data_IF_653716881074
#
_entry.id   IF_653716881074
#
_cell.length_a   1.000
_cell.length_b   1.000
_cell.length_c   1.000
_cell.angle_alpha   90.00
_cell.angle_beta   90.00
_cell.angle_gamma   90.00
#
_symmetry.space_group_name_H-M   'P 1'
#
loop_
_entity.id
_entity.type
_entity.pdbx_description
1 polymer ?
#
# COMPACT_ATOMS: atom_id res chain seq x y z
N UNK A 1 12.68 -14.02 21.37
CA UNK A 1 11.53 -14.16 22.60
C UNK A 1 11.99 -13.51 24.03
N UNK A 2 11.00 -12.84 24.55
CA UNK A 2 11.39 -12.21 25.88
C UNK A 2 11.28 -13.55 26.75
N UNK A 3 11.93 -13.76 27.95
CA UNK A 3 11.94 -14.65 28.91
C UNK A 3 11.12 -13.34 30.08
N UNK A 4 10.59 -13.95 30.76
CA UNK A 4 9.87 -13.12 31.61
C UNK A 4 9.51 -14.80 32.76
N UNK A 5 10.15 -14.05 34.00
CA UNK A 5 10.24 -14.51 35.33
C UNK A 5 8.68 -14.38 36.04
N UNK A 6 7.89 -15.30 36.36
CA UNK A 6 6.46 -15.11 37.10
C UNK A 6 6.88 -14.97 38.35
N UNK A 7 5.93 -14.17 39.56
CA UNK A 7 5.84 -14.71 40.97
C UNK A 7 6.15 -15.54 41.60
N UNK A 8 6.04 -16.86 41.01
CA UNK A 8 5.98 -18.24 40.95
C UNK A 8 7.42 -18.61 40.42
N UNK A 9 8.42 -18.17 40.15
CA UNK A 9 9.83 -18.22 39.18
C UNK A 9 9.37 -19.51 38.12
N UNK A 10 8.60 -19.34 37.55
CA UNK A 10 8.03 -20.08 36.37
C UNK A 10 8.84 -19.05 35.52
N UNK A 11 9.83 -19.92 34.20
CA UNK A 11 10.00 -18.93 33.16
C UNK A 11 9.05 -19.13 31.72
N UNK A 12 8.51 -17.87 31.69
CA UNK A 12 7.42 -18.27 30.34
C UNK A 12 8.62 -17.32 29.67
N UNK A 13 8.35 -17.95 28.84
CA UNK A 13 8.73 -17.39 27.03
C UNK A 13 7.64 -17.15 25.75
N UNK A 14 7.89 -15.77 25.59
CA UNK A 14 6.94 -14.58 25.19
C UNK A 14 7.78 -14.44 23.78
N UNK A 15 6.97 -14.14 22.90
CA UNK A 15 7.23 -14.08 21.49
C UNK A 15 6.42 -12.88 20.74
N UNK A 16 7.17 -11.65 20.26
CA UNK A 16 5.89 -10.82 19.54
C UNK A 16 6.37 -10.94 18.51
N UNK A 17 5.61 -10.95 17.39
CA UNK A 17 5.17 -10.66 15.92
C UNK A 17 4.07 -9.85 15.44
N UNK A 18 4.89 -9.07 14.45
CA UNK A 18 4.12 -7.92 13.80
C UNK A 18 3.10 -8.44 12.77
N UNK A 19 2.19 -8.40 12.89
CA UNK A 19 1.22 -8.87 12.02
C UNK A 19 0.92 -7.94 10.88
N UNK A 20 0.60 -6.63 10.67
CA UNK A 20 0.73 -5.75 10.06
C UNK A 20 1.38 -4.70 10.36
N UNK A 21 1.72 -3.35 9.55
CA UNK A 21 2.16 -2.08 9.93
C UNK A 21 1.74 -1.73 8.43
N UNK A 22 0.45 -0.83 9.07
CA UNK A 22 0.10 0.68 7.86
C UNK A 22 0.49 2.02 8.06
N UNK A 23 1.23 2.74 7.00
CA UNK A 23 1.75 3.86 6.82
C UNK A 23 0.91 4.95 5.93
N UNK A 24 0.65 6.21 6.47
CA UNK A 24 0.63 6.98 4.87
C UNK A 24 1.79 6.60 3.85
N UNK A 25 1.76 7.59 2.87
CA UNK A 25 2.83 7.21 1.79
C UNK A 25 4.41 7.90 2.47
N UNK A 26 3.79 9.02 2.95
CA UNK A 26 5.53 10.07 3.54
C UNK A 26 5.60 9.11 4.72
N UNK A 27 5.09 8.52 5.11
CA UNK A 27 5.91 7.59 6.94
C UNK A 27 5.95 6.34 6.34
N UNK A 28 6.00 5.42 5.42
CA UNK A 28 6.03 4.69 4.63
C UNK A 28 7.75 4.95 4.11
N UNK A 29 7.29 5.97 3.58
CA UNK A 29 9.24 6.40 2.96
C UNK A 29 9.88 6.73 3.79
N UNK A 30 9.73 7.40 4.55
CA UNK A 30 10.54 7.73 5.91
C UNK A 30 10.83 6.37 6.96
N UNK A 31 10.26 5.68 7.04
CA UNK A 31 10.12 4.39 8.37
C UNK A 31 10.76 3.34 7.38
N UNK A 32 10.42 3.19 6.08
CA UNK A 32 10.95 1.67 5.67
C UNK A 32 12.36 2.50 4.63
N UNK A 33 12.80 3.24 4.75
CA UNK A 33 13.35 4.07 3.76
C UNK A 33 14.04 3.72 2.04
N UNK A 34 11.98 4.02 1.67
CA UNK A 34 12.24 3.56 0.24
C UNK A 34 12.02 5.53 -0.63
N UNK A 35 12.40 5.52 -1.33
CA UNK A 35 12.21 6.98 -2.14
C UNK A 35 10.60 6.87 -2.52
N UNK A 36 10.28 8.42 -1.44
CA UNK A 36 8.58 8.63 -1.81
C UNK A 36 8.32 8.79 -2.68
N UNK A 37 6.82 8.45 -3.11
CA UNK A 37 6.41 8.07 -4.47
C UNK A 37 6.99 7.16 -5.13
N UNK A 38 7.56 5.84 -4.53
CA UNK A 38 7.98 4.70 -4.85
C UNK A 38 9.16 4.77 -6.13
N UNK A 39 10.15 6.34 -5.94
CA UNK A 39 10.88 6.17 -6.74
C UNK A 39 10.72 6.07 -8.29
N UNK A 40 9.72 6.53 -9.24
CA UNK A 40 9.06 6.18 -10.17
C UNK A 40 8.31 4.40 -10.48
N UNK A 41 8.18 4.11 -9.28
CA UNK A 41 7.65 2.53 -9.65
C UNK A 41 5.78 3.01 -9.05
N UNK A 42 5.14 2.40 -9.48
CA UNK A 42 3.58 2.09 -9.66
C UNK A 42 3.44 2.17 -7.90
N UNK A 43 3.99 1.09 -7.03
CA UNK A 43 3.91 1.05 -5.83
C UNK A 43 4.83 0.46 -5.53
N UNK A 44 4.66 0.48 -4.10
CA UNK A 44 6.17 0.15 -3.60
C UNK A 44 6.32 -0.99 -3.36
N UNK A 45 5.21 -1.89 -3.81
CA UNK A 45 5.57 -3.37 -4.22
C UNK A 45 5.69 -3.90 -5.42
N UNK A 46 5.43 -3.33 -6.22
CA UNK A 46 5.95 -3.68 -7.42
C UNK A 46 6.69 -3.10 -8.29
N UNK A 47 7.11 -4.19 -9.54
CA UNK A 47 8.45 -3.93 -10.52
C UNK A 47 7.69 -2.97 -11.69
N UNK A 48 6.56 -2.52 -11.86
CA UNK A 48 6.10 -1.44 -12.57
C UNK A 48 6.56 -0.56 -12.57
N UNK A 49 7.44 -0.31 -13.64
CA UNK A 49 7.97 1.36 -13.91
C UNK A 49 7.24 2.25 -15.04
N UNK A 50 7.25 3.72 -13.92
CA UNK A 50 6.73 4.33 -14.75
C UNK A 50 7.33 5.12 -16.13
N UNK A 51 6.45 5.25 -16.79
CA UNK A 51 6.88 6.36 -17.89
C UNK A 51 6.74 7.71 -18.25
N UNK A 52 7.37 8.15 -18.30
CA UNK A 52 7.11 10.34 -18.48
C UNK A 52 6.88 10.91 -19.19
N UNK A 53 5.62 11.25 -19.21
CA UNK A 53 4.97 11.66 -20.67
C UNK A 53 4.29 13.55 -20.61
N UNK A 54 4.71 14.34 -21.03
CA UNK A 54 4.64 15.60 -20.66
C UNK A 54 4.76 16.17 -18.83
N UNK A 55 5.79 15.50 -18.69
CA UNK A 55 5.94 16.22 -17.07
C UNK A 55 4.91 15.56 -15.98
N UNK A 56 4.22 13.88 -16.87
CA UNK A 56 3.50 13.44 -15.62
C UNK A 56 4.37 11.81 -16.07
N UNK A 57 4.04 11.29 -14.61
CA UNK A 57 4.52 9.75 -14.72
C UNK A 57 2.87 8.69 -14.77
N UNK A 58 3.35 8.29 -16.30
CA UNK A 58 1.90 7.11 -16.24
C UNK A 58 2.68 5.48 -16.04
N UNK A 59 1.42 4.92 -15.28
CA UNK A 59 2.48 3.44 -15.02
C UNK A 59 1.50 2.71 -16.18
N UNK A 60 2.22 1.74 -17.05
CA UNK A 60 2.07 0.91 -18.43
C UNK A 60 1.04 -0.32 -17.77
N UNK A 61 -0.33 -0.26 -18.29
CA UNK A 61 -1.10 -1.16 -18.08
C UNK A 61 -1.19 -2.20 -18.74
N UNK A 62 -0.68 -3.61 -17.67
CA UNK A 62 -0.47 -5.30 -18.58
C UNK A 62 -1.51 -5.75 -18.01
N UNK A 63 -1.99 -6.45 -19.17
CA UNK A 63 -3.15 -7.98 -18.72
C UNK A 63 -2.22 -8.75 -17.96
N UNK A 64 -1.42 -8.92 -18.11
CA UNK A 64 -0.15 -10.00 -16.98
C UNK A 64 0.31 -9.11 -16.23
N UNK A 65 0.64 -9.95 -15.04
CA UNK A 65 0.12 -9.72 -13.36
C UNK A 65 1.81 -9.31 -13.50
N UNK A 66 1.89 -8.18 -12.69
CA UNK A 66 3.80 -7.95 -12.83
C UNK A 66 4.10 -8.27 -11.69
N UNK A 67 5.59 -8.47 -11.51
CA UNK A 67 6.00 -9.49 -10.59
C UNK A 67 5.78 -8.30 -9.17
N UNK A 68 6.02 -9.09 -7.63
CA UNK A 68 5.82 -8.10 -7.07
C UNK A 68 7.53 -8.26 -6.12
N UNK A 69 7.86 -7.12 -5.85
CA UNK A 69 9.24 -7.76 -4.73
C UNK A 69 9.00 -7.96 -3.56
N UNK A 70 9.73 -8.73 -3.36
CA UNK A 70 9.76 -9.78 -2.44
C UNK A 70 10.75 -8.89 -1.05
N UNK A 71 10.31 -9.94 -0.16
CA UNK A 71 11.66 -9.31 1.14
C UNK A 71 12.94 -9.10 0.97
N UNK A 72 13.26 -10.61 -0.22
CA UNK A 72 14.55 -10.75 -0.27
C UNK A 72 14.91 -9.68 -1.01
N UNK A 73 14.48 -8.85 -2.29
CA UNK A 73 14.75 -8.24 -2.97
C UNK A 73 14.98 -6.50 -1.91
N UNK A 74 14.23 -6.17 -1.44
CA UNK A 74 14.03 -5.67 -0.19
C UNK A 74 15.58 -5.33 0.68
N UNK A 75 16.11 -7.03 1.12
CA UNK A 75 17.08 -6.81 1.94
C UNK A 75 17.86 -6.73 1.00
N UNK A 76 18.56 -7.45 0.05
CA UNK A 76 19.43 -7.33 -1.08
C UNK A 76 19.56 -5.79 -1.40
N UNK A 77 18.61 -5.39 -2.08
CA UNK A 77 18.79 -3.96 -3.10
C UNK A 77 19.21 -3.12 -1.59
N UNK A 78 18.66 -3.10 -0.40
CA UNK A 78 19.03 -1.80 0.65
C UNK A 78 20.30 -1.99 0.81
N UNK A 79 21.11 -3.31 0.83
CA UNK A 79 22.67 -3.02 1.35
C UNK A 79 23.50 -3.38 -0.25
N UNK A 80 22.96 -2.66 -1.25
CA UNK A 80 23.60 -2.74 -2.56
C UNK A 80 24.80 -0.74 -2.80
N UNK A 81 25.58 -0.76 -2.35
CA UNK A 81 26.18 0.13 -2.46
C UNK A 81 26.63 1.06 -3.60
N UNK A 82 25.16 1.48 -4.17
CA UNK A 82 25.60 1.45 -6.00
C UNK A 82 25.04 3.30 -5.91
N UNK A 83 26.00 4.43 -5.92
CA UNK A 83 25.52 5.87 -5.74
C UNK A 83 24.45 6.25 -7.03
N UNK A 84 23.50 4.90 -7.87
CA UNK A 84 23.08 5.56 -9.38
C UNK A 84 21.92 4.58 -8.67
N UNK A 85 22.07 3.38 -8.37
CA UNK A 85 20.45 2.40 -8.50
C UNK A 85 20.57 2.25 -7.22
N UNK A 86 18.98 3.35 -6.60
CA UNK A 86 18.15 3.05 -5.38
C UNK A 86 16.82 2.11 -6.41
N UNK A 87 17.76 1.02 -6.36
CA UNK A 87 16.75 -0.11 -7.21
C UNK A 87 15.50 -0.15 -7.08
N UNK A 88 14.41 -0.50 -7.80
CA UNK A 88 13.29 -0.28 -7.35
C UNK A 88 12.68 0.65 -6.23
N UNK A 89 12.90 1.68 -6.53
CA UNK A 89 12.84 3.03 -5.11
C UNK A 89 13.20 2.42 -3.87
N UNK A 90 13.92 1.66 -3.16
CA UNK A 90 14.38 1.62 -2.13
C UNK A 90 15.95 1.83 -1.93
N UNK A 91 15.85 2.23 -0.72
CA UNK A 91 17.30 3.16 -0.56
C UNK A 91 17.96 2.46 0.69
N UNK A 92 18.39 2.61 1.44
CA UNK A 92 18.95 1.79 2.50
C UNK A 92 18.60 0.73 3.18
N UNK A 93 19.25 0.27 4.60
CA UNK A 93 18.70 -0.78 5.30
C UNK A 93 17.79 0.12 6.50
N UNK A 94 16.78 -0.40 6.79
CA UNK A 94 16.03 -0.02 7.97
C UNK A 94 15.73 -1.00 9.33
N UNK A 95 15.75 -0.81 10.34
CA UNK A 95 15.28 -1.31 11.78
C UNK A 95 14.37 -2.60 11.57
N UNK A 96 13.61 -1.59 10.76
CA UNK A 96 11.78 -2.84 10.33
C UNK A 96 12.59 -3.66 9.49
N UNK A 97 13.37 -4.21 8.35
CA UNK A 97 13.48 -5.32 7.88
C UNK A 97 13.68 -6.66 8.52
N UNK A 98 14.28 -6.18 9.95
CA UNK A 98 13.83 -7.81 11.11
C UNK A 98 12.74 -7.27 11.82
N UNK A 99 11.83 -7.01 11.55
CA UNK A 99 10.33 -6.82 12.26
C UNK A 99 9.40 -6.83 11.28
N UNK A 100 9.43 -6.97 10.62
CA UNK A 100 8.39 -6.67 8.90
C UNK A 100 8.64 -7.18 7.90
N UNK A 101 8.06 -8.39 7.47
CA UNK A 101 8.16 -8.68 6.15
C UNK A 101 7.45 -8.01 5.24
N UNK A 102 8.72 -6.73 4.70
CA UNK A 102 7.85 -5.80 3.81
C UNK A 102 6.43 -5.77 2.95
N UNK A 103 7.04 -6.94 1.98
CA UNK A 103 5.69 -7.37 0.86
C UNK A 103 4.20 -7.97 1.34
N UNK A 104 4.67 -8.05 2.89
CA UNK A 104 3.57 -8.96 3.28
C UNK A 104 2.54 -8.16 4.39
N UNK A 105 3.75 -7.68 5.32
CA UNK A 105 3.05 -6.81 6.43
C UNK A 105 3.22 -5.17 6.19
N UNK A 106 3.67 -4.85 5.48
CA UNK A 106 3.60 -2.86 5.31
C UNK A 106 2.27 -2.93 4.06
N UNK A 107 1.02 -3.01 4.80
CA UNK A 107 -0.40 -2.99 4.38
C UNK A 107 -0.52 -1.48 4.00
N UNK A 108 -0.81 -1.51 2.85
CA UNK A 108 -0.98 0.14 2.20
C UNK A 108 -2.48 0.36 2.83
N UNK A 109 -2.49 1.25 3.23
CA UNK A 109 -3.20 2.67 3.60
C UNK A 109 -4.52 2.97 2.86
N UNK A 110 -5.86 2.25 3.45
CA UNK A 110 -7.05 2.46 2.17
C UNK A 110 -7.76 3.92 2.33
N UNK A 111 -7.02 4.42 3.47
CA UNK A 111 -7.71 5.31 3.64
C UNK A 111 -7.51 7.03 2.72
N UNK A 112 -5.76 6.71 2.47
CA UNK A 112 -5.14 7.20 2.06
C UNK A 112 -4.69 7.07 0.76
N UNK A 113 -4.66 6.11 -0.21
CA UNK A 113 -5.22 5.60 -1.02
C UNK A 113 -6.38 5.23 -2.07
N UNK A 114 -7.12 5.27 -1.12
CA UNK A 114 -8.54 4.83 -2.04
C UNK A 114 -9.69 6.47 -1.52
N UNK A 115 -9.50 6.64 -0.35
CA UNK A 115 -10.54 7.59 -0.38
C UNK A 115 -10.53 9.13 -0.27
N UNK A 116 -9.03 8.85 -0.15
CA UNK A 116 -8.12 10.41 -0.75
C UNK A 116 -7.13 10.69 -1.19
N UNK A 117 -6.73 9.56 -2.39
CA UNK A 117 -5.25 9.78 -3.16
C UNK A 117 -5.43 9.38 -4.51
N UNK A 118 -5.03 8.30 -4.89
CA UNK A 118 -4.56 8.64 -6.24
C UNK A 118 -5.68 7.66 -6.83
N UNK A 119 -6.69 7.06 -6.06
CA UNK A 119 -7.92 6.44 -6.87
C UNK A 119 -8.91 7.26 -7.06
N UNK A 120 -9.19 8.78 -6.26
CA UNK A 120 -9.93 9.57 -5.84
C UNK A 120 -9.22 10.45 -7.14
N UNK A 121 -8.23 10.36 -7.67
CA UNK A 121 -7.86 11.33 -8.72
C UNK A 121 -8.14 10.02 -9.87
N UNK A 122 -8.30 8.75 -10.33
CA UNK A 122 -8.28 8.06 -11.40
C UNK A 122 -9.90 8.16 -11.35
N UNK A 123 -10.51 8.13 -10.40
CA UNK A 123 -12.19 8.34 -10.87
C UNK A 123 -12.51 9.32 -11.10
N UNK A 124 -11.75 10.69 -10.54
CA UNK A 124 -12.26 12.21 -11.10
C UNK A 124 -11.70 12.03 -13.08
N UNK A 125 -10.85 11.55 -13.25
CA UNK A 125 -10.42 10.94 -14.78
C UNK A 125 -11.46 10.14 -15.44
N UNK A 126 -11.72 8.91 -15.02
CA UNK A 126 -12.70 7.96 -15.30
C UNK A 126 -14.45 8.47 -15.75
N UNK A 127 -14.39 9.94 -14.46
CA UNK A 127 -15.81 9.86 -14.69
C UNK A 127 -16.29 10.64 -16.59
N UNK A 128 -15.00 11.18 -16.60
CA UNK A 128 -14.88 12.18 -17.73
C UNK A 128 -15.04 11.16 -18.83
N UNK A 129 -14.06 10.15 -19.23
CA UNK A 129 -14.04 9.92 -20.43
C UNK A 129 -14.92 8.10 -20.44
N UNK A 130 -15.72 7.72 -18.97
CA UNK A 130 -16.05 6.78 -19.22
C UNK A 130 -17.42 6.59 -19.82
N UNK A 131 -18.57 6.00 -20.30
CA UNK A 131 -20.09 5.73 -20.62
C UNK A 131 -20.68 6.10 -18.94
N UNK A 132 -22.00 7.06 -19.40
CA UNK A 132 -22.66 7.35 -18.03
C UNK A 132 -23.49 5.51 -17.42
N UNK A 133 -23.57 5.07 -17.71
CA UNK A 133 -23.38 3.39 -17.24
C UNK A 133 -22.66 2.77 -17.22
N UNK A 134 -21.47 3.33 -16.63
CA UNK A 134 -20.32 2.15 -16.57
C UNK A 134 -20.19 2.61 -15.12
N UNK A 135 -20.49 3.71 -14.54
CA UNK A 135 -20.26 3.84 -12.64
C UNK A 135 -21.35 4.11 -12.34
N UNK A 136 -22.71 3.72 -13.03
CA UNK A 136 -23.71 2.90 -12.15
C UNK A 136 -23.31 1.35 -11.67
N UNK A 137 -22.91 0.72 -13.19
CA UNK A 137 -22.80 -0.78 -12.79
C UNK A 137 -21.57 -0.84 -11.97
N UNK A 138 -20.58 0.04 -11.90
CA UNK A 138 -19.34 -0.35 -10.82
C UNK A 138 -19.56 0.23 -9.43
N UNK A 139 -20.51 0.58 -9.78
CA UNK A 139 -21.12 1.32 -7.74
C UNK A 139 -22.05 0.04 -7.35
N UNK A 140 -22.80 -0.51 -8.40
CA UNK A 140 -23.81 -1.88 -8.36
C UNK A 140 -22.89 -2.76 -7.64
N UNK A 141 -21.89 -3.13 -8.67
CA UNK A 141 -20.82 -4.20 -7.85
C UNK A 141 -20.22 -3.84 -6.92
N UNK A 142 -19.67 -2.29 -6.59
CA UNK A 142 -18.73 -2.27 -5.20
C UNK A 142 -19.90 -2.35 -3.53
N UNK A 143 -20.79 -2.09 -4.23
CA UNK A 143 -21.97 -2.24 -3.08
C UNK A 143 -22.19 -3.82 -2.90
N UNK A 144 -22.28 -4.18 -3.78
CA UNK A 144 -22.43 -5.74 -3.52
C UNK A 144 -21.26 -6.46 -3.01
N UNK A 145 -20.21 -6.22 -2.59
CA UNK A 145 -19.37 -6.30 -1.66
C UNK A 145 -19.45 -6.41 -0.53
N UNK A 146 -19.72 -7.34 0.13
CA UNK A 146 -19.97 -7.68 1.29
C UNK A 146 -18.39 -8.36 1.94
N UNK A 147 -18.29 -7.29 3.52
CA UNK A 147 -17.06 -7.79 3.79
C UNK A 147 -17.87 -8.41 5.29
N UNK A 148 -16.60 -9.43 5.20
CA UNK A 148 -17.01 -10.37 6.50
C UNK A 148 -16.54 -9.59 8.08
N UNK A 149 -17.60 -9.51 8.78
CA UNK A 149 -17.15 -8.39 10.22
C UNK A 149 -17.17 -7.36 10.26
N UNK A 150 -17.68 -6.68 9.14
CA UNK A 150 -17.10 -5.15 8.92
C UNK A 150 -19.20 -4.38 8.65
N UNK A 151 -19.98 -5.09 9.42
CA UNK A 151 -21.08 -4.39 9.10
C UNK A 151 -21.44 -2.75 8.98
N UNK A 152 -20.80 -2.38 9.74
CA UNK A 152 -20.39 -0.91 9.96
C UNK A 152 -19.45 0.07 8.69
N UNK A 153 -18.83 -0.67 7.81
CA UNK A 153 -17.99 0.08 7.00
C UNK A 153 -18.44 -0.91 5.38
N UNK A 154 -19.97 -0.40 5.04
CA UNK A 154 -20.19 -0.77 3.69
C UNK A 154 -19.55 0.58 2.93
N UNK A 155 -18.97 -0.87 1.65
CA UNK A 155 -18.68 -0.01 0.28
C UNK A 155 -19.57 0.98 -0.34
N UNK A 156 -19.28 2.06 -0.57
CA UNK A 156 -20.19 3.25 -1.64
C UNK A 156 -20.12 3.24 -2.27
N UNK A 157 -20.78 3.51 -3.63
CA UNK A 157 -21.03 4.16 -4.61
C UNK A 157 -20.07 5.23 -5.43
N UNK A 158 -19.29 4.79 -6.43
CA UNK A 158 -18.69 5.68 -7.54
C UNK A 158 -19.10 7.11 -6.92
N UNK A 159 -20.42 6.98 -7.59
CA UNK A 159 -21.06 8.97 -7.88
C UNK A 159 -20.58 9.75 -6.10
N UNK A 160 -19.96 8.94 -5.51
CA UNK A 160 -19.94 9.76 -3.75
C UNK A 160 -18.24 9.55 -3.53
N UNK A 161 -17.60 9.58 -4.50
CA UNK A 161 -16.38 9.36 -4.20
C UNK A 161 -15.59 10.26 -3.82
N UNK A 162 -16.35 11.98 -3.97
CA UNK A 162 -15.87 13.19 -3.14
C UNK A 162 -15.76 12.73 -1.60
N UNK A 163 -16.87 11.85 -1.07
CA UNK A 163 -17.24 12.14 0.39
C UNK A 163 -17.06 10.94 1.53
N UNK A 164 -15.81 9.95 0.19
CA UNK A 164 -15.82 8.69 0.79
C UNK A 164 -14.67 8.76 2.18
N UNK A 165 -14.22 9.61 2.23
CA UNK A 165 -13.02 9.66 3.45
C UNK A 165 -13.88 10.38 4.43
N UNK A 166 -14.99 11.34 4.65
CA UNK A 166 -15.14 11.71 5.56
C UNK A 166 -16.30 11.05 6.06
N UNK A 167 -16.77 10.12 5.33
CA UNK A 167 -18.25 9.00 5.75
C UNK A 167 -17.82 7.40 6.29
N UNK A 168 -15.96 7.66 5.92
CA UNK A 168 -15.31 6.06 6.89
C UNK A 168 -14.98 6.16 8.22
N UNK A 169 -15.83 7.71 8.73
CA UNK A 169 -14.92 8.25 10.22
C UNK A 169 -16.10 8.55 10.76
N UNK A 170 -17.23 8.64 10.21
CA UNK A 170 -18.76 8.59 11.03
C UNK A 170 -19.15 7.47 11.58
#
# INVERSE_FOLDING_TARGET
GIKVTTYNAEQLKFSIRVQYATFDLPALAQKCNIIQFNGYYACSDCTIQGVAIDRQIFYPYSPVQSPRKTDHDYLTLSTQNLPAARAMGIKEPTPLTKLLLFSDQAAKDYTHLVCSGHFKTLVTYWERILLPGVFDQSSNYLLSVVLPHSFAYQSMPLVQYGQWKTKMFR
#
